data_IF_602529696789
#
_entry.id   IF_602529696789
#
_cell.length_a   1.000
_cell.length_b   1.000
_cell.length_c   1.000
_cell.angle_alpha   90.00
_cell.angle_beta   90.00
_cell.angle_gamma   90.00
#
_symmetry.space_group_name_H-M   'P 1'
#
loop_
_entity.id
_entity.type
_entity.pdbx_description
1 polymer ?
#
# COMPACT_ATOMS: atom_id res chain seq x y z
N UNK A 1 11.95 -26.92 26.72
CA UNK A 1 11.42 -25.63 25.86
C UNK A 1 12.22 -25.98 24.28
N UNK A 2 11.95 -26.78 23.28
CA UNK A 2 12.63 -26.45 21.98
C UNK A 2 12.76 -25.07 21.53
N UNK A 3 13.28 -25.28 21.02
CA UNK A 3 14.23 -23.83 20.30
C UNK A 3 13.55 -23.62 19.17
N UNK A 4 12.61 -22.53 19.01
CA UNK A 4 11.99 -22.22 17.77
C UNK A 4 12.70 -22.54 16.34
N UNK A 5 12.28 -22.74 15.32
CA UNK A 5 12.68 -23.40 14.54
C UNK A 5 13.38 -22.15 13.32
N UNK A 6 14.63 -22.45 13.16
CA UNK A 6 15.26 -21.14 12.20
C UNK A 6 15.11 -21.31 11.00
N UNK A 7 14.86 -19.94 10.58
CA UNK A 7 14.62 -20.24 9.38
C UNK A 7 15.24 -20.19 8.13
N UNK A 8 14.63 -21.23 7.47
CA UNK A 8 16.03 -22.47 6.42
C UNK A 8 16.26 -21.37 5.10
N UNK A 9 17.22 -20.17 5.15
CA UNK A 9 17.29 -19.65 3.99
C UNK A 9 17.86 -20.34 2.76
N UNK A 10 19.20 -21.30 2.81
CA UNK A 10 20.07 -22.03 1.84
C UNK A 10 20.91 -23.21 2.62
N UNK A 11 21.85 -23.20 1.92
CA UNK A 11 23.12 -23.73 2.38
C UNK A 11 24.41 -22.93 2.59
N UNK A 12 24.84 -23.18 3.77
CA UNK A 12 26.40 -22.59 4.02
C UNK A 12 27.18 -23.41 2.97
N UNK A 13 28.59 -22.11 2.68
CA UNK A 13 29.83 -22.87 1.79
C UNK A 13 30.45 -24.46 1.95
N UNK A 14 30.23 -24.97 4.05
CA UNK A 14 30.93 -25.91 4.01
C UNK A 14 29.71 -27.10 3.31
N UNK A 15 28.47 -26.76 3.42
CA UNK A 15 27.57 -28.00 3.12
C UNK A 15 26.61 -27.96 4.31
N UNK A 16 25.31 -28.49 4.64
CA UNK A 16 24.53 -27.97 5.62
C UNK A 16 23.74 -26.85 5.35
N UNK A 17 22.61 -26.51 6.36
CA UNK A 17 20.83 -25.67 6.51
C UNK A 17 21.64 -24.51 6.91
N UNK A 18 21.89 -22.95 5.87
CA UNK A 18 22.20 -21.94 6.52
C UNK A 18 20.33 -21.56 6.57
N UNK A 19 20.51 -21.13 8.32
CA UNK A 19 18.96 -20.45 9.11
C UNK A 19 19.21 -19.11 9.62
N UNK A 20 18.30 -18.87 9.83
CA UNK A 20 18.37 -17.31 10.51
C UNK A 20 17.30 -17.79 11.64
N UNK A 21 17.48 -17.05 12.80
CA UNK A 21 16.84 -17.20 14.07
C UNK A 21 16.28 -15.61 14.29
N UNK A 22 14.63 -15.64 13.99
CA UNK A 22 14.40 -14.81 14.08
C UNK A 22 12.92 -14.80 15.57
N UNK A 23 13.80 -14.27 16.64
CA UNK A 23 12.68 -13.90 17.14
C UNK A 23 11.42 -12.86 17.15
N UNK A 24 10.40 -13.04 17.87
CA UNK A 24 9.48 -11.56 17.97
C UNK A 24 10.39 -10.30 18.08
N UNK A 25 9.58 -9.48 17.02
CA UNK A 25 10.50 -8.28 17.30
C UNK A 25 11.76 -8.10 16.03
N UNK A 26 12.06 -9.39 15.53
CA UNK A 26 13.20 -9.26 15.01
C UNK A 26 13.28 -8.04 14.14
N UNK A 27 13.79 -7.82 13.71
CA UNK A 27 14.58 -6.33 12.81
C UNK A 27 16.12 -6.83 11.39
N UNK A 28 15.06 -6.68 10.74
CA UNK A 28 16.07 -6.98 9.46
C UNK A 28 15.83 -6.18 7.90
N UNK A 29 17.21 -6.08 7.59
CA UNK A 29 17.38 -5.03 6.39
C UNK A 29 17.93 -6.52 5.33
N UNK A 30 17.37 -6.31 3.38
CA UNK A 30 17.65 -7.18 2.47
C UNK A 30 18.58 -6.29 1.83
N UNK A 31 19.62 -6.20 1.47
CA UNK A 31 20.01 -5.02 0.59
C UNK A 31 20.99 -4.88 -0.80
N UNK A 32 20.83 -4.86 -1.52
CA UNK A 32 21.24 -4.80 -2.79
C UNK A 32 20.50 -5.59 -3.81
N UNK A 33 21.29 -5.90 -5.04
CA UNK A 33 20.54 -6.20 -5.96
C UNK A 33 19.78 -7.90 -5.66
N UNK A 34 18.48 -7.97 -6.42
CA UNK A 34 17.77 -8.94 -5.72
C UNK A 34 17.36 -9.02 -4.31
N UNK A 35 17.55 -8.06 -4.13
CA UNK A 35 16.92 -7.78 -1.89
C UNK A 35 14.99 -8.72 -2.28
N UNK A 36 14.46 -8.25 -3.55
CA UNK A 36 12.84 -9.00 -4.05
C UNK A 36 13.10 -10.09 -3.57
N UNK A 37 13.90 -11.09 -4.18
CA UNK A 37 14.21 -12.28 -4.53
C UNK A 37 14.34 -12.69 -3.03
N UNK A 38 15.01 -12.24 -2.03
CA UNK A 38 15.62 -12.44 -0.74
C UNK A 38 14.28 -12.32 -0.28
N UNK A 39 13.98 -11.33 -0.15
CA UNK A 39 12.39 -11.28 0.18
C UNK A 39 11.32 -11.76 0.35
N UNK A 40 11.46 -12.68 -0.85
CA UNK A 40 10.11 -13.71 -0.53
C UNK A 40 10.90 -15.23 -0.80
N UNK A 41 12.00 -15.27 -0.68
CA UNK A 41 12.64 -16.75 0.59
C UNK A 41 12.51 -16.43 1.57
N UNK A 42 12.47 -14.99 2.26
CA UNK A 42 12.52 -14.59 3.60
C UNK A 42 11.04 -14.60 3.98
N UNK A 43 9.94 -14.03 3.59
CA UNK A 43 8.63 -14.58 3.87
C UNK A 43 7.99 -16.01 3.95
N UNK A 44 8.85 -16.94 2.94
CA UNK A 44 8.22 -18.43 2.74
C UNK A 44 9.12 -19.04 3.92
N UNK A 45 10.32 -19.02 4.05
CA UNK A 45 11.38 -19.28 5.16
C UNK A 45 10.34 -19.30 6.51
N UNK A 46 9.56 -17.71 6.49
CA UNK A 46 8.88 -17.90 8.18
C UNK A 46 7.77 -18.35 8.03
N UNK A 47 7.21 -18.12 6.69
CA UNK A 47 5.76 -19.27 7.16
C UNK A 47 5.88 -20.52 6.84
N UNK A 48 7.06 -21.09 6.69
CA UNK A 48 7.02 -22.49 6.71
C UNK A 48 7.87 -22.79 8.57
N UNK A 49 8.53 -21.74 8.46
CA UNK A 49 8.72 -22.02 9.92
C UNK A 49 7.20 -21.50 11.15
N UNK A 50 5.94 -21.60 10.73
CA UNK A 50 4.52 -21.13 11.32
C UNK A 50 4.71 -19.74 11.76
N UNK A 51 5.14 -19.20 11.23
CA UNK A 51 5.01 -17.26 11.27
C UNK A 51 4.05 -16.91 10.35
N UNK A 52 3.44 -15.68 11.14
CA UNK A 52 2.17 -14.76 10.27
C UNK A 52 3.08 -14.04 9.49
N UNK A 53 3.01 -13.58 8.15
CA UNK A 53 3.66 -13.08 7.39
C UNK A 53 2.94 -12.50 6.67
N UNK A 54 2.96 -10.90 6.79
CA UNK A 54 2.22 -9.86 5.52
C UNK A 54 3.27 -9.26 4.92
N UNK A 55 3.35 -9.33 3.46
CA UNK A 55 3.94 -8.94 2.45
C UNK A 55 3.42 -7.38 2.14
N UNK A 56 3.69 -6.49 1.77
CA UNK A 56 3.78 -5.17 1.04
C UNK A 56 4.64 -5.23 -0.28
N UNK A 57 4.01 -5.52 -1.23
CA UNK A 57 4.47 -5.80 -2.68
C UNK A 57 4.79 -4.37 -2.89
N UNK A 58 5.68 -3.58 -2.74
CA UNK A 58 5.65 -2.25 -3.67
C UNK A 58 6.19 -2.25 -5.16
N UNK A 59 7.32 -3.18 -5.10
CA UNK A 59 7.84 -3.73 -6.62
C UNK A 59 6.39 -4.80 -7.59
N UNK A 60 6.10 -5.66 -7.13
CA UNK A 60 4.98 -6.49 -7.72
C UNK A 60 5.50 -7.74 -8.03
N UNK A 61 6.86 -7.75 -7.87
CA UNK A 61 7.71 -9.07 -8.23
C UNK A 61 7.66 -10.30 -7.34
N UNK A 62 7.03 -10.00 -6.54
CA UNK A 62 6.79 -11.13 -5.59
C UNK A 62 5.04 -11.69 -6.00
N UNK A 63 3.87 -11.06 -6.01
CA UNK A 63 2.77 -11.38 -5.80
C UNK A 63 2.91 -12.14 -7.25
N UNK A 64 3.75 -11.89 -8.34
CA UNK A 64 3.90 -12.46 -9.37
C UNK A 64 3.93 -14.19 -8.96
N UNK A 65 4.96 -14.41 -8.43
CA UNK A 65 6.02 -15.79 -7.98
C UNK A 65 5.45 -16.58 -6.68
N UNK A 66 5.23 -15.83 -6.11
CA UNK A 66 4.28 -16.39 -4.87
C UNK A 66 3.14 -16.50 -4.33
N UNK A 67 2.25 -16.35 -5.20
CA UNK A 67 0.52 -16.35 -5.08
C UNK A 67 0.23 -17.77 -4.49
N UNK A 68 0.67 -18.58 -5.07
CA UNK A 68 0.57 -19.94 -4.78
C UNK A 68 0.74 -20.24 -3.16
N UNK A 69 1.57 -19.27 -2.61
CA UNK A 69 1.91 -19.71 -1.09
C UNK A 69 1.89 -19.12 -0.15
N UNK A 70 1.00 -17.42 -0.77
CA UNK A 70 0.50 -16.75 0.03
C UNK A 70 -1.27 -16.23 -0.77
N UNK A 71 -1.99 -15.95 0.58
CA UNK A 71 -3.44 -15.21 0.47
C UNK A 71 -3.00 -13.74 -0.51
N UNK A 72 -2.91 -13.38 -1.99
CA UNK A 72 -2.97 -12.60 -2.39
C UNK A 72 -3.50 -11.85 -2.90
N UNK A 73 -3.67 -10.41 -2.38
CA UNK A 73 -4.90 -9.25 -2.68
C UNK A 73 -4.33 -8.36 -3.20
N UNK A 74 -5.09 -7.50 -4.39
CA UNK A 74 -5.13 -6.34 -4.79
C UNK A 74 -4.67 -5.11 -3.65
N UNK A 75 -4.23 -4.33 -4.06
CA UNK A 75 -3.86 -3.10 -2.36
C UNK A 75 -5.17 -2.80 -2.06
N UNK A 76 -6.10 -2.50 -3.34
CA UNK A 76 -7.82 -1.70 -3.65
C UNK A 76 -8.52 -2.93 -2.41
N UNK A 77 -8.08 -4.19 -1.84
CA UNK A 77 -9.07 -4.77 -1.20
C UNK A 77 -9.21 -4.96 0.42
N UNK A 78 -8.02 -3.76 0.92
CA UNK A 78 -7.64 -3.34 2.32
C UNK A 78 -8.40 -2.23 2.37
N UNK A 79 -8.11 -1.07 1.16
CA UNK A 79 -8.29 0.28 1.30
C UNK A 79 -8.87 0.73 2.08
N UNK A 80 -10.15 0.40 2.20
CA UNK A 80 -11.39 0.79 2.44
C UNK A 80 -11.05 1.09 4.22
N UNK A 81 -11.00 -0.08 4.87
CA UNK A 81 -10.46 -0.35 6.27
C UNK A 81 -9.01 0.46 6.37
N UNK A 82 -8.33 1.00 5.92
CA UNK A 82 -6.91 1.00 5.60
C UNK A 82 -6.82 2.64 6.32
N UNK A 83 -8.19 3.70 5.49
CA UNK A 83 -8.40 4.62 5.47
C UNK A 83 -9.97 4.53 6.42
N UNK A 84 -10.37 4.03 7.60
CA UNK A 84 -11.52 3.96 8.72
C UNK A 84 -10.88 4.45 9.57
N UNK A 85 -10.88 5.62 10.07
CA UNK A 85 -11.11 5.99 11.55
C UNK A 85 -11.22 5.04 12.77
N UNK A 86 -10.54 4.66 13.50
CA UNK A 86 -10.94 3.87 14.41
C UNK A 86 -11.39 4.34 15.56
N UNK A 87 -13.04 4.31 16.29
CA UNK A 87 -13.33 4.59 17.70
C UNK A 87 -12.70 4.05 18.48
N UNK A 88 -12.61 4.60 19.85
CA UNK A 88 -12.00 6.02 20.35
C UNK A 88 -10.96 6.42 20.61
N UNK A 89 -9.78 6.62 19.31
CA UNK A 89 -8.12 6.66 19.29
C UNK A 89 -7.94 7.96 18.75
N UNK A 90 -6.88 9.01 18.71
CA UNK A 90 -7.08 10.41 18.61
C UNK A 90 -5.20 9.83 18.21
N UNK A 91 -4.74 8.62 18.27
CA UNK A 91 -3.37 7.77 17.85
C UNK A 91 -3.89 7.69 16.58
N UNK A 92 -5.22 6.94 16.32
CA UNK A 92 -5.23 6.30 14.90
C UNK A 92 -5.05 7.49 13.92
N UNK A 93 -5.80 8.53 14.18
CA UNK A 93 -5.31 9.38 13.38
C UNK A 93 -4.27 10.09 13.18
N UNK A 94 -3.02 9.93 14.09
CA UNK A 94 -1.96 10.83 14.41
C UNK A 94 -1.14 9.22 13.49
N UNK A 95 -1.35 8.02 13.34
CA UNK A 95 -0.60 7.03 12.62
C UNK A 95 -1.07 7.27 10.97
N UNK A 96 -2.39 7.74 10.54
CA UNK A 96 -2.58 8.20 9.48
C UNK A 96 -2.19 9.35 8.72
N UNK A 97 -2.37 10.61 9.73
CA UNK A 97 -1.06 11.46 9.48
C UNK A 97 -0.14 11.10 8.91
N UNK A 98 0.66 10.21 9.71
CA UNK A 98 2.11 9.99 9.69
C UNK A 98 2.20 9.12 8.20
N UNK A 99 1.51 8.47 7.80
CA UNK A 99 1.25 7.39 6.66
C UNK A 99 1.08 8.81 5.14
N UNK A 100 0.08 9.92 5.26
CA UNK A 100 0.30 10.60 4.43
C UNK A 100 1.31 11.69 4.76
N UNK A 101 2.52 11.93 5.54
CA UNK A 101 3.31 12.73 6.03
C UNK A 101 4.56 11.84 5.46
N UNK A 102 4.51 10.20 5.43
CA UNK A 102 5.92 9.50 5.21
C UNK A 102 5.63 9.23 3.40
N UNK A 103 4.56 9.27 3.00
CA UNK A 103 4.29 8.62 1.18
C UNK A 103 4.32 9.76 0.76
N UNK A 104 3.70 11.05 1.29
CA UNK A 104 4.18 12.07 0.62
C UNK A 104 5.66 13.22 0.78
N UNK A 105 5.87 12.89 2.02
CA UNK A 105 7.94 13.73 2.05
C UNK A 105 7.15 15.06 2.38
N UNK A 106 6.03 14.85 3.67
CA UNK A 106 5.87 16.37 4.80
C UNK A 106 6.29 16.80 5.76
N UNK A 107 6.62 18.31 5.73
CA UNK A 107 7.25 18.57 6.60
C UNK A 107 6.47 18.67 8.09
N UNK A 108 7.00 18.69 9.07
CA UNK A 108 6.62 18.85 10.20
C UNK A 108 4.90 19.69 10.15
N UNK A 109 5.00 20.97 9.46
CA UNK A 109 3.86 21.93 9.63
C UNK A 109 3.12 21.06 8.61
N UNK A 110 3.73 20.54 7.70
CA UNK A 110 2.54 20.11 6.60
C UNK A 110 1.76 18.87 7.34
N UNK A 111 2.41 17.58 8.31
CA UNK A 111 1.96 16.56 8.59
C UNK A 111 0.79 17.47 10.02
N UNK A 112 1.10 18.54 10.69
CA UNK A 112 0.37 18.97 12.12
C UNK A 112 -1.12 19.47 11.15
N UNK A 113 -0.77 19.91 9.70
CA UNK A 113 -2.50 20.18 8.98
C UNK A 113 -2.86 19.00 9.11
N UNK A 114 -2.50 18.25 8.51
CA UNK A 114 -3.24 16.67 8.07
C UNK A 114 -3.46 16.11 9.38
N UNK A 115 -2.82 16.27 10.36
CA UNK A 115 -3.15 15.74 11.64
C UNK A 115 -4.83 16.22 12.28
N UNK A 116 -4.32 17.56 12.01
CA UNK A 116 -5.57 18.75 12.40
C UNK A 116 -7.11 18.13 11.84
N UNK A 117 -6.76 18.34 10.63
CA UNK A 117 -7.80 17.73 9.30
C UNK A 117 -8.07 16.54 9.27
N UNK A 118 -7.77 15.40 9.79
CA UNK A 118 -7.99 14.18 10.16
C UNK A 118 -8.33 13.99 11.99
N UNK A 119 -8.37 15.30 12.32
CA UNK A 119 -9.29 15.12 13.76
C UNK A 119 -10.88 15.71 13.22
N UNK A 120 -10.87 17.20 12.30
CA UNK A 120 -12.39 17.19 11.39
C UNK A 120 -12.95 16.28 10.89
N UNK A 121 -12.13 15.41 10.36
CA UNK A 121 -12.79 14.10 9.43
C UNK A 121 -13.33 13.23 10.70
N UNK A 122 -12.66 13.00 11.64
CA UNK A 122 -13.03 11.95 12.79
C UNK A 122 -14.42 12.25 13.34
N UNK A 123 -14.29 13.79 13.95
CA UNK A 123 -15.89 14.52 13.98
C UNK A 123 -17.06 14.20 13.32
N UNK A 124 -16.90 14.02 11.89
CA UNK A 124 -17.89 14.03 10.69
C UNK A 124 -18.08 12.86 10.45
N UNK A 125 -17.45 11.72 11.14
CA UNK A 125 -17.94 10.57 10.80
C UNK A 125 -17.60 9.89 9.39
N UNK A 126 -16.45 10.51 8.85
CA UNK A 126 -16.08 10.53 7.40
C UNK A 126 -14.33 9.62 7.62
N UNK A 127 -14.41 9.11 6.10
CA UNK A 127 -13.04 8.16 6.24
C UNK A 127 -12.11 9.38 5.91
N UNK A 128 -10.70 8.95 6.47
CA UNK A 128 -9.64 9.98 5.94
C UNK A 128 -9.25 9.64 4.36
N UNK A 129 -9.37 8.98 3.61
CA UNK A 129 -9.61 9.29 2.35
C UNK A 129 -8.79 10.82 1.62
N UNK A 130 -8.01 10.35 0.91
CA UNK A 130 -7.56 11.82 -0.37
C UNK A 130 -8.63 12.99 -0.36
N UNK A 131 -10.08 12.60 -0.48
CA UNK A 131 -11.15 13.38 -0.88
C UNK A 131 -11.81 14.23 -0.40
N UNK A 132 -11.94 13.35 0.74
CA UNK A 132 -12.66 13.55 2.46
C UNK A 132 -11.42 14.83 3.24
N UNK A 133 -9.87 14.12 3.41
CA UNK A 133 -9.38 15.33 3.83
C UNK A 133 -9.30 16.82 3.28
N UNK A 134 -9.04 16.49 1.43
CA UNK A 134 -9.03 17.90 0.65
C UNK A 134 -10.00 18.59 0.68
N UNK A 135 -11.18 18.10 1.11
CA UNK A 135 -12.35 18.86 0.85
C UNK A 135 -12.46 19.96 3.14
N UNK A 136 -12.16 19.05 3.84
CA UNK A 136 -12.02 19.34 4.85
C UNK A 136 -10.79 20.24 5.13
N UNK A 137 -9.82 20.36 4.52
CA UNK A 137 -8.54 21.20 5.05
C UNK A 137 -8.62 22.66 4.57
N UNK A 138 -9.66 23.06 3.52
CA UNK A 138 -10.35 24.20 3.46
C UNK A 138 -10.80 25.18 4.92
N UNK A 139 -11.30 24.13 5.45
CA UNK A 139 -12.28 24.70 6.74
C UNK A 139 -11.88 24.19 8.24
N UNK A 140 -10.50 23.77 8.36
CA UNK A 140 -9.85 23.83 9.54
C UNK A 140 -9.82 24.87 9.65
N UNK A 141 -9.74 25.85 10.74
CA UNK A 141 -9.39 26.90 11.14
C UNK A 141 -8.00 26.96 12.24
N UNK A 142 -7.10 28.23 11.91
CA UNK A 142 -5.68 28.42 12.32
C UNK A 142 -4.57 28.06 11.69
N UNK A 143 -5.04 27.32 10.21
CA UNK A 143 -4.17 26.86 9.35
C UNK A 143 -4.54 27.82 7.72
N UNK A 144 -3.73 28.20 7.07
CA UNK A 144 -4.05 29.45 5.54
C UNK A 144 -2.61 29.67 5.23
N UNK A 145 -3.02 29.44 3.49
CA UNK A 145 -1.77 30.30 3.19
C UNK A 145 -1.06 29.30 2.31
N UNK A 146 0.67 29.54 2.05
CA UNK A 146 0.87 28.80 0.99
C UNK A 146 1.17 27.12 1.62
N UNK A 147 1.23 26.81 2.67
CA UNK A 147 1.14 25.54 2.89
C UNK A 147 -0.15 24.46 2.91
N UNK A 148 -1.13 25.44 3.14
CA UNK A 148 -2.50 24.33 3.06
C UNK A 148 -2.71 24.13 1.03
N UNK A 149 -2.37 25.14 0.32
CA UNK A 149 -2.80 24.96 -1.46
C UNK A 149 -1.74 24.66 -1.65
N UNK A 150 -0.37 24.29 -0.83
CA UNK A 150 0.47 23.14 -1.50
C UNK A 150 0.28 21.86 -1.13
N UNK A 151 -0.33 21.39 -0.01
CA UNK A 151 -0.78 20.18 0.73
C UNK A 151 -2.22 20.12 -0.67
N UNK A 152 -2.95 20.73 -0.51
CA UNK A 152 -4.33 20.63 -1.42
C UNK A 152 -4.12 20.21 -3.12
N UNK A 153 -2.45 20.92 -3.30
CA UNK A 153 -2.25 20.13 -4.48
C UNK A 153 -1.76 18.71 -4.51
N UNK A 154 -1.24 18.43 -3.74
CA UNK A 154 -0.48 17.35 -3.84
C UNK A 154 -1.60 15.78 -3.25
N UNK A 155 -2.29 16.47 -2.35
CA UNK A 155 -3.50 15.56 -1.74
C UNK A 155 -4.42 15.08 -2.80
N UNK A 156 -5.09 16.50 -3.94
CA UNK A 156 -5.65 16.93 -5.51
C UNK A 156 -5.33 15.54 -6.37
N UNK A 157 -3.77 15.68 -6.40
CA UNK A 157 -3.37 14.37 -7.19
C UNK A 157 -3.23 12.95 -6.86
N UNK A 158 -4.39 12.54 -5.25
CA UNK A 158 -4.40 11.47 -5.34
C UNK A 158 -6.20 11.22 -5.19
N UNK A 159 -7.01 12.12 -5.64
CA UNK A 159 -8.32 12.08 -5.69
C UNK A 159 -8.93 10.56 -6.34
N UNK A 160 -7.82 10.18 -7.16
CA UNK A 160 -8.42 8.83 -7.88
C UNK A 160 -8.11 7.69 -6.95
N UNK A 161 -7.06 7.85 -5.86
CA UNK A 161 -6.95 6.40 -5.09
C UNK A 161 -7.83 6.21 -4.30
N UNK A 162 -8.70 5.10 -5.04
CA UNK A 162 -9.68 4.69 -4.64
C UNK A 162 -10.21 3.34 -4.05
N UNK A 163 -11.13 3.40 -2.77
CA UNK A 163 -11.25 2.11 -1.75
C UNK A 163 -12.42 1.65 -2.27
N UNK A 164 -12.34 0.07 -2.93
CA UNK A 164 -13.44 -0.91 -3.60
C UNK A 164 -13.82 -1.91 -2.23
N UNK A 165 -12.88 -2.40 -1.91
CA UNK A 165 -13.11 -3.87 -0.97
C UNK A 165 -13.60 -3.61 0.97
N UNK A 166 -14.48 -4.04 1.35
CA UNK A 166 -14.62 -3.96 2.89
C UNK A 166 -13.89 -5.28 3.76
N UNK A 167 -12.81 -5.47 3.24
CA UNK A 167 -12.25 -6.70 4.49
C UNK A 167 -11.40 -5.76 4.87
N UNK A 168 -11.54 -6.41 6.68
CA UNK A 168 -11.02 -5.69 7.96
C UNK A 168 -9.31 -6.42 7.87
N UNK A 169 -7.99 -5.56 8.15
CA UNK A 169 -6.87 -5.72 8.05
C UNK A 169 -6.81 -6.80 9.26
N UNK A 170 -7.35 -6.89 10.22
CA UNK A 170 -7.14 -7.49 11.50
C UNK A 170 -7.62 -8.68 11.21
N UNK A 171 -8.07 -9.21 9.85
CA UNK A 171 -8.04 -10.83 9.49
C UNK A 171 -6.50 -11.05 9.44
N UNK A 172 -5.51 -10.60 8.89
CA UNK A 172 -4.48 -9.95 8.51
C UNK A 172 -3.44 -10.70 9.35
N UNK A 173 -4.08 -10.81 10.85
CA UNK A 173 -2.96 -10.37 12.10
C UNK A 173 -2.90 -12.38 12.00
N UNK A 174 -3.94 -12.98 11.69
CA UNK A 174 -3.48 -14.46 12.02
C UNK A 174 -3.88 -14.95 10.68
N UNK A 175 -3.13 -14.73 9.56
CA UNK A 175 -2.92 -15.40 8.39
C UNK A 175 -1.39 -14.70 7.72
N UNK A 176 -1.40 -15.56 6.74
CA UNK A 176 -0.25 -14.98 5.68
C UNK A 176 -0.80 -14.38 4.61
N UNK A 177 -0.07 -13.35 3.92
CA UNK A 177 -0.66 -12.71 3.16
C UNK A 177 0.17 -11.49 2.26
N UNK A 178 0.08 -11.43 1.04
CA UNK A 178 0.78 -10.45 0.12
C UNK A 178 -0.44 -9.60 -0.25
N UNK A 179 0.14 -8.22 -0.46
CA UNK A 179 -0.60 -7.02 -0.70
C UNK A 179 0.01 -6.73 -1.77
N UNK A 180 -0.25 -6.58 -3.24
CA UNK A 180 0.14 -6.77 -4.21
C UNK A 180 -0.29 -4.85 -4.64
N UNK A 181 1.12 -4.15 -4.48
CA UNK A 181 0.45 -2.23 -4.65
C UNK A 181 1.45 -2.22 -6.28
N UNK A 182 2.05 -3.10 -7.02
CA UNK A 182 2.18 -2.65 -8.27
C UNK A 182 0.68 -2.08 -9.29
N UNK A 183 -0.62 -2.84 -9.04
CA UNK A 183 -1.61 -2.21 -9.37
C UNK A 183 -2.02 -0.70 -9.37
N UNK A 184 -1.32 -0.02 -8.30
CA UNK A 184 -2.30 1.16 -8.30
C UNK A 184 -1.70 2.34 -10.02
N UNK A 185 -2.55 3.19 -10.05
CA UNK A 185 -2.99 3.60 -10.74
C UNK A 185 -1.31 4.99 -11.36
N UNK A 186 -0.77 4.93 -9.44
CA UNK A 186 0.69 5.56 -10.10
C UNK A 186 1.44 5.67 -8.84
N UNK A 187 2.57 5.53 -8.70
CA UNK A 187 3.65 4.93 -7.67
C UNK A 187 3.22 6.08 -6.49
N UNK A 188 2.55 7.03 -6.38
CA UNK A 188 2.45 7.90 -5.33
C UNK A 188 1.26 6.73 -4.31
N UNK A 189 0.32 6.60 -5.32
CA UNK A 189 -0.96 5.61 -4.56
C UNK A 189 -0.30 4.69 -4.39
N UNK A 190 0.40 3.41 -4.76
CA UNK A 190 1.23 2.54 -4.35
C UNK A 190 1.94 3.30 -2.54
N UNK A 191 2.45 3.78 -2.71
CA UNK A 191 2.90 4.48 -1.33
C UNK A 191 2.13 5.04 -0.75
N UNK A 192 1.16 5.90 -0.38
CA UNK A 192 0.27 5.92 0.20
C UNK A 192 -0.39 5.14 0.64
N UNK A 193 -1.16 4.09 -0.54
CA UNK A 193 -1.94 2.54 -0.02
C UNK A 193 -0.65 2.00 1.51
N UNK A 194 0.04 1.58 1.25
CA UNK A 194 0.92 0.91 1.95
C UNK A 194 1.08 1.46 3.32
N UNK A 195 1.57 3.20 3.09
CA UNK A 195 1.69 3.51 4.28
C UNK A 195 0.16 4.17 5.35
N UNK A 196 -0.64 3.37 4.64
CA UNK A 196 -1.95 3.63 5.26
C UNK A 196 -2.53 2.21 5.67
N UNK A 197 -1.70 1.14 5.06
CA UNK A 197 -1.96 0.17 5.41
C UNK A 197 -1.43 -0.48 6.58
N UNK A 198 0.30 -0.10 6.84
CA UNK A 198 0.95 -0.25 7.91
C UNK A 198 0.31 0.93 8.98
N UNK A 199 -0.25 1.80 9.01
CA UNK A 199 -1.07 2.84 10.12
C UNK A 199 -1.62 1.56 10.40
N UNK A 200 -2.46 0.98 9.90
CA UNK A 200 -4.05 0.90 10.21
C UNK A 200 -3.82 -1.03 10.73
N UNK A 201 -2.55 -1.26 10.09
CA UNK A 201 -1.72 -2.60 10.71
C UNK A 201 -1.51 -2.75 11.80
N UNK A 202 -0.47 -1.72 12.00
CA UNK A 202 -0.02 -0.87 13.44
C UNK A 202 -1.23 -0.80 14.38
N UNK A 203 -1.99 -0.43 13.93
CA UNK A 203 -3.34 0.18 14.90
C UNK A 203 -3.64 -1.13 15.12
N UNK A 204 -4.04 -1.96 14.69
CA UNK A 204 -4.77 -3.48 15.17
C UNK A 204 -3.78 -4.01 15.90
N UNK A 205 -2.66 -4.15 15.63
CA UNK A 205 -1.64 -4.61 15.82
C UNK A 205 -1.13 -4.24 17.64
N UNK A 206 -1.87 -3.29 18.19
CA UNK A 206 -1.71 -2.58 19.14
C UNK A 206 -2.95 -3.11 20.61
N UNK A 207 -3.75 -3.25 19.63
CA UNK A 207 -5.49 -3.72 19.79
C UNK A 207 -5.40 -4.86 20.65
N UNK A 208 -4.85 -5.74 19.40
CA UNK A 208 -5.55 -7.06 19.39
C UNK A 208 -4.33 -8.02 19.65
N UNK A 209 -3.39 -7.53 19.85
CA UNK A 209 -1.42 -8.21 19.73
C UNK A 209 -1.35 -8.74 18.56
N UNK A 210 0.08 -8.10 18.08
CA UNK A 210 0.81 -8.56 16.52
C UNK A 210 2.05 -9.00 17.26
N UNK A 211 2.24 -9.63 18.26
CA UNK A 211 3.79 -10.12 18.73
C UNK A 211 4.29 -10.83 17.99
N UNK A 212 3.74 -12.12 17.06
CA UNK A 212 3.88 -13.17 16.36
C UNK A 212 4.49 -12.65 15.00
N UNK A 213 4.08 -11.38 14.48
CA UNK A 213 3.63 -11.14 12.83
C UNK A 213 4.76 -10.40 12.49
N UNK A 214 5.58 -10.93 11.27
CA UNK A 214 6.39 -10.32 10.38
C UNK A 214 6.15 -9.26 9.45
N UNK A 215 5.70 -8.32 9.26
CA UNK A 215 5.84 -7.81 8.02
C UNK A 215 6.76 -7.53 7.39
N UNK A 216 6.93 -7.51 6.24
CA UNK A 216 7.68 -7.47 5.13
C UNK A 216 7.46 -6.30 4.37
N UNK A 217 8.31 -5.42 3.84
CA UNK A 217 8.12 -3.99 2.67
C UNK A 217 9.48 -4.31 2.27
N UNK A 218 8.70 -4.34 0.72
CA UNK A 218 9.99 -4.17 -0.21
C UNK A 218 9.88 -3.16 -1.06
N UNK A 219 11.18 -2.59 -1.63
CA UNK A 219 10.71 -1.25 -2.37
C UNK A 219 11.42 -0.34 -1.30
N UNK A 220 11.37 -0.71 0.01
CA UNK A 220 11.06 0.06 1.18
C UNK A 220 11.50 1.76 0.94
N UNK A 221 12.71 1.90 0.45
CA UNK A 221 13.09 3.09 0.40
C UNK A 221 11.84 4.43 -0.18
N UNK A 222 11.19 3.95 -0.74
CA UNK A 222 9.88 4.37 -1.23
C UNK A 222 9.19 5.23 -0.09
N UNK A 223 9.18 4.45 0.43
CA UNK A 223 8.47 4.71 2.07
C UNK A 223 9.11 5.66 2.86
N UNK A 224 10.81 5.03 3.88
CA UNK A 224 11.28 5.69 4.32
C UNK A 224 12.69 5.76 3.99
N UNK A 225 12.61 7.14 3.20
CA UNK A 225 13.92 7.80 2.44
C UNK A 225 15.33 8.29 3.42
N UNK A 226 16.41 8.18 2.73
CA UNK A 226 17.61 8.55 3.72
C UNK A 226 17.17 10.33 3.93
N UNK A 227 17.07 11.31 3.00
CA UNK A 227 16.85 12.61 2.63
C UNK A 227 15.41 13.11 2.81
N UNK A 228 14.90 12.38 4.06
CA UNK A 228 13.31 13.32 3.74
C UNK A 228 13.70 15.04 4.03
N UNK A 229 12.59 15.69 3.30
CA UNK A 229 12.64 16.98 3.77
C UNK A 229 13.22 17.58 5.20
N UNK A 230 13.80 18.66 5.30
CA UNK A 230 14.55 19.09 6.21
C UNK A 230 12.90 19.63 7.06
N UNK A 231 12.97 18.39 8.86
CA UNK A 231 12.00 19.12 9.44
C UNK A 231 10.94 17.51 9.53
N UNK A 232 10.95 16.84 8.73
CA UNK A 232 9.95 15.46 8.40
C UNK A 232 10.40 14.75 9.65
N UNK A 233 8.85 14.36 10.54
CA UNK A 233 8.50 13.42 11.73
C UNK A 233 8.73 12.53 10.64
N UNK A 234 9.04 10.82 11.05
CA UNK A 234 9.29 9.93 10.23
C UNK A 234 8.58 9.03 11.08
N UNK A 235 7.07 9.56 12.15
CA UNK A 235 6.47 9.14 13.22
C UNK A 235 5.66 7.80 12.94
N UNK A 236 5.26 7.59 11.55
CA UNK A 236 4.67 5.87 11.34
C UNK A 236 6.51 5.12 11.05
N UNK A 237 7.42 5.91 11.11
CA UNK A 237 8.66 4.75 11.06
C UNK A 237 8.93 4.17 12.54
N UNK A 238 8.55 5.38 13.45
CA UNK A 238 9.20 5.29 14.99
C UNK A 238 8.29 4.36 15.92
N UNK A 239 6.85 4.42 15.33
CA UNK A 239 6.00 4.09 16.09
C UNK A 239 5.69 1.94 15.49
N UNK A 240 6.21 2.13 13.75
CA UNK A 240 7.08 0.99 13.29
C UNK A 240 7.83 -0.02 14.15
N UNK A 241 8.85 0.82 14.69
CA UNK A 241 9.96 0.42 15.57
C UNK A 241 9.89 0.06 16.72
N UNK A 242 8.92 0.56 17.59
CA UNK A 242 8.62 0.38 18.74
C UNK A 242 7.32 -0.68 19.16
N UNK A 243 6.52 -1.06 17.74
CA UNK A 243 5.04 -1.92 17.70
C UNK A 243 5.55 -3.09 18.35
N UNK A 244 6.33 -3.68 18.40
CA UNK A 244 6.82 -5.07 19.02
C UNK A 244 6.50 -6.28 17.99
N UNK A 245 5.79 -5.83 16.65
CA UNK A 245 5.97 -6.78 15.62
C UNK A 245 7.26 -7.19 14.84
N UNK A 246 7.36 -7.73 14.35
CA UNK A 246 8.81 -8.18 13.90
C UNK A 246 8.72 -7.62 12.14
N UNK A 247 9.94 -6.56 11.54
CA UNK A 247 9.67 -6.38 10.61
C UNK A 247 11.13 -6.35 9.56
N UNK A 248 10.79 -6.52 8.12
CA UNK A 248 12.04 -7.01 7.16
C UNK A 248 11.46 -5.89 6.03
N UNK A 249 12.86 -5.32 5.71
CA UNK A 249 12.43 -4.31 4.85
C UNK A 249 13.81 -4.69 3.39
N UNK A 250 13.07 -4.68 2.06
CA UNK A 250 13.85 -4.94 1.23
C UNK A 250 13.88 -3.98 0.03
N UNK A 251 15.13 -3.03 -0.20
CA UNK A 251 15.91 -1.92 -1.14
C UNK A 251 16.98 -2.73 -2.11
N UNK A 252 16.84 -2.58 -3.13
CA UNK A 252 17.79 -2.56 -4.50
C UNK A 252 19.00 -0.98 -3.74
N UNK A 253 18.45 -0.38 -3.59
CA UNK A 253 18.91 0.99 -3.04
C UNK A 253 18.94 1.43 -1.84
N UNK A 254 20.21 0.84 -1.21
CA UNK A 254 20.39 1.31 0.15
C UNK A 254 20.78 2.33 0.76
N UNK A 255 21.22 3.35 0.10
CA UNK A 255 21.92 4.51 0.20
C UNK A 255 20.51 5.42 0.02
N UNK A 256 19.56 4.89 -0.65
CA UNK A 256 18.38 6.17 -0.51
C UNK A 256 17.57 5.82 0.52
N UNK A 257 17.41 4.78 1.94
CA UNK A 257 17.07 4.15 2.71
C UNK A 257 17.34 4.66 3.83
N UNK A 258 16.37 5.23 4.78
CA UNK A 258 16.57 5.99 5.97
C UNK A 258 17.78 5.33 7.12
N UNK A 259 18.27 5.95 7.11
CA UNK A 259 19.34 5.65 8.21
C UNK A 259 18.96 4.98 9.62
N UNK A 260 17.92 5.68 10.26
CA UNK A 260 17.41 5.39 11.78
C UNK A 260 16.71 3.99 11.83
N UNK A 261 16.16 4.03 10.62
CA UNK A 261 15.51 2.17 9.85
C UNK A 261 16.61 1.36 9.87
N UNK A 262 17.60 1.54 8.85
CA UNK A 262 18.81 0.94 8.76
C UNK A 262 19.59 0.41 9.95
N UNK A 263 19.85 1.63 10.80
CA UNK A 263 20.22 1.30 12.11
C UNK A 263 19.62 0.42 13.41
N UNK A 264 18.08 0.58 13.22
CA UNK A 264 17.33 -0.35 13.88
C UNK A 264 17.67 -1.86 13.23
N UNK A 265 17.77 -1.83 12.04
CA UNK A 265 17.70 -3.20 11.42
C UNK A 265 19.43 -3.88 11.63
N UNK A 266 19.24 -4.35 13.28
CA UNK A 266 20.39 -5.38 13.58
C UNK A 266 21.03 -6.57 12.83
N UNK A 267 20.13 -7.29 12.10
CA UNK A 267 20.42 -8.23 10.80
C UNK A 267 20.05 -7.59 9.21
N UNK A 268 21.01 -7.43 8.73
CA UNK A 268 21.68 -7.29 7.70
C UNK A 268 22.17 -8.32 6.60
N UNK A 269 21.02 -8.50 5.32
CA UNK A 269 21.15 -9.62 4.58
C UNK A 269 21.65 -8.81 3.06
N UNK A 270 23.20 -8.75 2.88
CA UNK A 270 23.56 -8.05 1.53
C UNK A 270 23.89 -8.65 0.59
N UNK A 271 23.30 -8.52 -0.58
CA UNK A 271 23.75 -9.44 -2.04
C UNK A 271 25.36 -9.65 -2.32
N UNK A 272 25.94 -10.30 -2.87
CA UNK A 272 27.46 -10.17 -2.86
C UNK A 272 27.63 -9.10 -3.80
N UNK A 273 27.06 -8.07 -4.34
CA UNK A 273 27.33 -7.57 -5.18
C UNK A 273 27.63 -5.67 -3.72
N UNK A 274 26.53 -6.12 -3.23
CA UNK A 274 26.28 -5.03 -2.05
C UNK A 274 27.33 -5.16 -1.28
N UNK A 275 27.84 -6.17 -1.21
CA UNK A 275 28.84 -6.67 -0.19
C UNK A 275 29.97 -6.17 -0.04
N UNK A 276 30.23 -6.16 -1.33
CA UNK A 276 31.40 -5.96 -2.05
C UNK A 276 32.05 -4.87 -2.09
N UNK A 277 30.47 -3.59 -2.62
CA UNK A 277 31.17 -2.08 -2.67
C UNK A 277 31.12 -1.52 -0.94
N UNK A 278 30.46 -2.37 0.30
CA UNK A 278 30.89 -1.64 1.22
C UNK A 278 32.60 -2.39 2.03
N UNK A 279 32.75 -3.48 1.70
CA UNK A 279 33.93 -3.83 2.06
C UNK A 279 34.75 -4.46 1.41
N UNK A 280 35.86 -3.67 0.79
CA UNK A 280 37.08 -3.71 0.28
C UNK A 280 37.57 -5.02 0.40
N UNK A 281 37.77 -5.49 1.12
CA UNK A 281 38.48 -6.75 1.79
C UNK A 281 38.03 -8.19 1.33
N UNK A 282 36.61 -8.67 1.72
CA UNK A 282 36.27 -9.67 1.94
C UNK A 282 35.35 -10.27 0.49
N UNK A 283 36.28 -10.31 -0.27
CA UNK A 283 35.56 -11.55 -1.56
C UNK A 283 34.79 -12.62 -1.22
N UNK A 284 33.30 -12.15 -1.48
CA UNK A 284 32.14 -13.59 -1.42
C UNK A 284 31.91 -13.94 -2.93
N UNK A 285 31.60 -15.53 -3.45
CA UNK A 285 30.82 -15.94 -4.33
C UNK A 285 30.12 -15.28 -4.87
N UNK A 286 30.01 -14.68 -6.30
CA UNK A 286 28.80 -14.10 -7.41
C UNK A 286 27.35 -15.02 -6.95
N UNK A 287 26.37 -14.20 -6.47
CA UNK A 287 25.21 -14.87 -6.22
C UNK A 287 25.32 -15.87 -4.62
N UNK A 288 26.18 -15.30 -3.77
CA UNK A 288 25.86 -15.78 -2.54
C UNK A 288 25.59 -14.56 -1.99
N UNK A 289 25.47 -14.44 -0.61
CA UNK A 289 24.39 -13.87 0.21
C UNK A 289 25.32 -14.00 1.91
N UNK A 290 25.28 -12.62 2.24
CA UNK A 290 26.15 -12.88 3.16
C UNK A 290 24.58 -12.19 4.62
N UNK A 291 25.18 -12.35 5.35
CA UNK A 291 24.15 -12.50 6.89
C UNK A 291 24.90 -11.77 7.64
N UNK A 292 24.81 -10.37 7.82
CA UNK A 292 25.87 -9.59 8.68
C UNK A 292 25.09 -9.20 9.89
N UNK A 293 25.22 -10.22 11.50
CA UNK A 293 24.43 -9.69 12.50
C UNK A 293 25.35 -9.00 13.34
N UNK A 294 25.01 -7.48 13.44
CA UNK A 294 25.51 -6.27 13.75
C UNK A 294 25.80 -6.74 15.69
N UNK A 295 24.66 -7.32 16.56
CA UNK A 295 24.97 -7.30 17.79
C UNK A 295 25.78 -8.45 18.10
N UNK A 296 26.08 -9.47 16.78
CA UNK A 296 27.13 -10.68 17.45
C UNK A 296 28.77 -10.50 16.89
N UNK A 297 28.35 -9.03 16.08
CA UNK A 297 29.41 -8.28 15.19
C UNK A 297 30.02 -9.90 13.58
N UNK A 298 29.22 -10.85 13.51
CA UNK A 298 29.12 -12.16 13.36
C UNK A 298 28.39 -11.67 11.66
N UNK A 299 29.48 -12.32 10.64
CA UNK A 299 28.85 -12.15 9.19
C UNK A 299 28.98 -13.31 8.91
N UNK A 300 28.11 -14.46 8.34
CA UNK A 300 28.10 -15.33 7.69
C UNK A 300 27.59 -15.75 6.32
N UNK A 301 28.47 -16.16 5.25
CA UNK A 301 28.26 -16.33 4.18
C UNK A 301 26.97 -17.61 3.64
N UNK A 302 25.89 -17.80 2.56
CA UNK A 302 25.41 -18.69 2.33
C UNK A 302 24.88 -18.66 1.09
N UNK A 303 24.56 -19.73 0.49
CA UNK A 303 24.21 -19.85 -1.01
C UNK A 303 22.51 -19.68 -1.00
N UNK A 304 21.62 -19.22 -1.17
CA UNK A 304 19.99 -18.98 -0.98
C UNK A 304 19.46 -20.00 -1.73
N UNK A 305 18.83 -20.83 -1.19
CA UNK A 305 18.29 -22.11 -1.73
C UNK A 305 17.23 -21.24 -2.64
N UNK A 306 16.37 -22.37 -3.78
CA UNK A 306 15.42 -21.68 -5.07
C UNK A 306 14.19 -21.40 -4.42
N UNK A 307 14.03 -20.35 -4.48
CA UNK A 307 12.55 -20.10 -4.24
C UNK A 307 11.43 -21.02 -5.72
N UNK A 308 10.72 -22.21 -5.64
CA UNK A 308 9.55 -22.43 -6.71
C UNK A 308 8.46 -21.91 -6.73
N UNK A 309 8.29 -21.07 -8.04
CA UNK A 309 7.33 -19.69 -8.41
C UNK A 309 6.07 -21.45 -7.90
N UNK A 310 5.40 -20.56 -7.31
CA UNK A 310 3.86 -20.96 -7.58
C UNK A 310 2.39 -19.96 -7.19
N UNK A 311 1.96 -20.10 -8.49
CA UNK A 311 0.71 -19.28 -8.68
C UNK A 311 -0.61 -19.71 -8.31
N UNK A 312 -1.63 -19.36 -7.73
CA UNK A 312 -2.83 -19.72 -7.19
C UNK A 312 -3.89 -18.76 -7.61
N UNK A 313 -5.35 -18.64 -7.17
CA UNK A 313 -5.73 -17.77 -7.24
C UNK A 313 -5.91 -16.41 -6.69
N UNK A 314 -5.92 -15.30 -7.19
CA UNK A 314 -5.32 -13.54 -7.23
C UNK A 314 -6.85 -12.98 -6.94
N UNK A 315 -6.92 -12.80 -5.80
CA UNK A 315 -7.83 -11.88 -5.56
C UNK A 315 -8.21 -10.39 -5.70
N UNK A 316 -8.62 -10.16 -6.73
CA UNK A 316 -8.64 -8.64 -7.29
C UNK A 316 -9.50 -7.98 -6.54
N UNK A 317 -9.79 -6.91 -5.53
CA UNK A 317 -10.55 -5.93 -5.13
C UNK A 317 -11.66 -5.44 -6.60
N UNK A 318 -12.95 -5.95 -6.10
CA UNK A 318 -13.84 -5.88 -6.66
C UNK A 318 -14.42 -4.37 -6.62
N UNK A 319 -15.09 -3.77 -7.17
CA UNK A 319 -16.46 -2.10 -7.36
C UNK A 319 -16.91 -2.68 -6.03
N UNK A 320 -17.41 -1.35 -5.42
CA UNK A 320 -18.67 -1.67 -4.29
C UNK A 320 -19.52 -2.50 -4.93
N UNK A 321 -20.17 -3.66 -4.23
CA UNK A 321 -20.96 -4.46 -4.52
C UNK A 321 -22.65 -3.84 -4.63
N UNK A 322 -22.59 -2.83 -3.81
CA UNK A 322 -24.29 -2.15 -3.36
C UNK A 322 -24.36 -1.64 -4.86
N UNK A 323 -25.28 -1.96 -5.42
CA UNK A 323 -26.17 -1.50 -6.93
C UNK A 323 -26.76 -0.30 -5.55
N UNK A 324 -26.11 0.80 -5.52
CA UNK A 324 -26.88 2.74 -4.94
C UNK A 324 -27.56 3.11 -6.74
N UNK A 325 -28.93 2.90 -5.98
CA UNK A 325 -29.94 3.46 -7.03
C UNK A 325 -29.62 4.62 -7.17
N UNK A 326 -29.25 5.73 -5.86
CA UNK A 326 -28.85 6.96 -5.87
C UNK A 326 -27.87 7.26 -7.05
N UNK A 327 -26.09 6.11 -7.05
CA UNK A 327 -25.38 6.71 -8.28
C UNK A 327 -26.15 6.19 -9.92
N UNK A 328 -26.78 5.32 -9.94
CA UNK A 328 -27.29 4.68 -11.35
C UNK A 328 -28.22 5.68 -11.26
N UNK A 329 -29.27 6.32 -10.49
CA UNK A 329 -29.47 7.73 -11.35
C UNK A 329 -28.74 8.94 -11.84
N UNK A 330 -27.92 9.51 -10.92
CA UNK A 330 -27.29 10.09 -11.74
C UNK A 330 -26.09 10.43 -12.27
N UNK A 331 -25.57 8.86 -12.48
CA UNK A 331 -24.69 8.37 -14.26
C UNK A 331 -25.45 8.64 -15.25
N UNK A 332 -26.82 7.83 -14.77
CA UNK A 332 -27.73 8.31 -16.23
C UNK A 332 -28.32 9.60 -16.71
N UNK A 333 -28.21 10.42 -15.87
CA UNK A 333 -28.47 11.58 -15.63
C UNK A 333 -27.46 12.58 -16.66
N UNK A 334 -26.14 12.01 -15.74
CA UNK A 334 -25.17 13.12 -16.51
C UNK A 334 -24.75 12.22 -17.83
N UNK A 335 -24.70 11.55 -18.34
CA UNK A 335 -24.79 10.97 -19.83
C UNK A 335 -26.06 11.24 -20.48
N UNK A 336 -26.99 11.22 -19.63
CA UNK A 336 -27.57 12.27 -20.60
C UNK A 336 -28.10 13.58 -20.77
N UNK A 337 -27.34 14.24 -19.71
CA UNK A 337 -27.32 15.77 -20.01
C UNK A 337 -26.87 16.40 -21.40
N UNK A 338 -25.32 15.09 -21.57
CA UNK A 338 -24.01 16.03 -21.73
C UNK A 338 -24.20 14.81 -22.95
N UNK A 339 -24.01 15.38 -24.49
CA UNK A 339 -23.69 14.65 -25.43
C UNK A 339 -22.39 14.35 -26.28
N UNK A 340 -21.20 14.78 -25.23
CA UNK A 340 -20.57 13.84 -24.97
C UNK A 340 -19.61 13.24 -24.00
N UNK A 341 -20.36 12.86 -23.16
CA UNK A 341 -19.68 12.10 -21.87
C UNK A 341 -18.99 11.10 -22.30
N UNK A 342 -17.63 11.31 -21.65
CA UNK A 342 -16.97 9.85 -22.02
C UNK A 342 -16.74 9.42 -20.39
N UNK A 343 -15.95 8.42 -20.32
CA UNK A 343 -15.85 7.80 -19.33
C UNK A 343 -14.96 8.66 -18.21
N UNK A 344 -14.05 9.17 -18.49
CA UNK A 344 -13.17 9.60 -17.75
C UNK A 344 -13.81 11.33 -17.19
N UNK A 345 -14.93 11.57 -17.93
CA UNK A 345 -15.58 12.85 -17.94
C UNK A 345 -17.09 12.93 -16.56
N UNK A 346 -17.25 12.11 -17.09
CA UNK A 346 -18.49 11.55 -16.34
C UNK A 346 -17.65 10.74 -14.63
N UNK A 347 -16.88 10.03 -14.66
CA UNK A 347 -16.17 9.94 -13.24
C UNK A 347 -15.49 10.64 -12.44
N UNK A 348 -14.84 11.81 -13.36
CA UNK A 348 -14.18 12.80 -12.54
C UNK A 348 -15.12 14.25 -12.17
N UNK A 349 -16.47 14.22 -12.51
CA UNK A 349 -17.48 14.72 -13.08
C UNK A 349 -18.71 14.19 -11.15
N UNK A 350 -18.78 13.07 -11.31
CA UNK A 350 -19.04 12.58 -10.03
C UNK A 350 -18.45 12.19 -8.92
N UNK A 351 -17.02 12.13 -9.11
CA UNK A 351 -16.01 11.67 -8.21
C UNK A 351 -16.50 13.14 -6.71
N UNK A 352 -16.75 13.82 -6.78
CA UNK A 352 -17.25 15.13 -5.49
C UNK A 352 -18.45 14.40 -4.49
N UNK A 353 -18.68 13.45 -4.82
CA UNK A 353 -20.39 13.05 -4.83
C UNK A 353 -20.24 11.18 -4.27
N UNK A 354 -19.51 10.84 -5.46
CA UNK A 354 -19.61 8.91 -5.73
C UNK A 354 -17.75 8.58 -5.92
N UNK A 355 -17.57 7.60 -5.29
CA UNK A 355 -16.05 6.68 -5.53
C UNK A 355 -15.76 6.81 -7.01
N UNK A 356 -15.08 7.60 -7.68
CA UNK A 356 -14.55 6.79 -8.97
C UNK A 356 -14.94 5.47 -9.72
N UNK A 357 -14.37 4.51 -8.85
CA UNK A 357 -14.46 3.10 -9.00
C UNK A 357 -16.10 2.49 -8.92
N UNK A 358 -16.67 2.78 -8.25
CA UNK A 358 -18.16 2.80 -8.42
C UNK A 358 -18.93 3.63 -9.77
N UNK A 359 -18.58 5.20 -9.66
CA UNK A 359 -19.10 5.36 -11.34
C UNK A 359 -18.49 4.88 -12.05
N UNK A 360 -17.48 4.25 -12.37
CA UNK A 360 -16.54 3.25 -13.61
C UNK A 360 -17.62 1.69 -13.55
N UNK A 361 -17.24 1.30 -12.49
CA UNK A 361 -18.20 -0.29 -12.19
C UNK A 361 -19.56 0.24 -12.52
N UNK A 362 -20.60 1.25 -12.42
CA UNK A 362 -21.74 1.54 -12.38
C UNK A 362 -21.95 1.29 -14.16
N UNK A 363 -21.01 2.40 -14.77
CA UNK A 363 -20.83 2.99 -16.03
C UNK A 363 -20.86 1.56 -16.81
N UNK A 364 -19.79 0.48 -16.30
CA UNK A 364 -19.56 -1.18 -16.69
C UNK A 364 -20.88 -1.81 -16.94
N UNK A 365 -21.86 -1.34 -15.40
CA UNK A 365 -22.84 -2.57 -15.50
C UNK A 365 -23.72 -2.20 -16.02
N UNK A 366 -23.94 -0.40 -16.45
CA UNK A 366 -25.24 0.08 -17.49
C UNK A 366 -24.78 -0.46 -18.85
N UNK A 367 -23.63 0.01 -18.75
CA UNK A 367 -22.95 -0.38 -21.01
C UNK A 367 -23.27 -2.11 -20.79
N UNK A 368 -23.02 -3.14 -19.85
CA UNK A 368 -22.89 -4.27 -20.20
C UNK A 368 -24.45 -4.42 -20.30
N UNK A 369 -25.93 -3.78 -19.53
CA UNK A 369 -26.99 -4.27 -19.06
C UNK A 369 -28.01 -3.72 -20.73
N UNK A 370 -27.12 -2.76 -21.85
CA UNK A 370 -27.39 -2.16 -22.86
C UNK A 370 -28.19 -0.96 -22.36
N UNK A 371 -27.85 -0.32 -21.32
CA UNK A 371 -28.37 0.79 -21.26
C UNK A 371 -27.92 2.28 -20.90
N UNK A 372 -26.18 2.14 -21.38
CA UNK A 372 -25.54 3.02 -22.15
C UNK A 372 -25.04 2.14 -23.51
N UNK A 373 -24.49 2.65 -24.22
CA UNK A 373 -24.06 2.41 -25.91
C UNK A 373 -22.70 3.64 -25.67
N UNK A 374 -21.28 3.09 -26.11
CA UNK A 374 -20.28 3.95 -26.56
C UNK A 374 -20.37 4.05 -27.98
N UNK A 375 -20.50 5.07 -28.60
CA UNK A 375 -20.25 5.50 -29.88
C UNK A 375 -19.16 6.43 -30.48
N UNK A 376 -18.46 6.32 -31.34
CA UNK A 376 -17.19 7.34 -32.01
C UNK A 376 -18.68 8.44 -32.37
N UNK A 377 -18.07 9.83 -31.39
CA UNK A 377 -18.70 11.36 -31.66
C UNK A 377 -17.36 11.90 -32.40
N UNK A 378 -17.77 12.92 -33.37
CA UNK A 378 -17.33 13.70 -33.52
C UNK A 378 -16.97 15.13 -32.66
N UNK A 379 -15.61 15.14 -32.51
CA UNK A 379 -14.75 16.49 -31.43
C UNK A 379 -14.76 17.17 -32.09
N UNK A 380 -15.41 18.55 -32.94
CA UNK A 380 -15.79 19.69 -33.74
C UNK A 380 -13.94 20.08 -34.48
N UNK A 381 -13.01 19.81 -33.48
CA UNK A 381 -11.89 20.09 -34.42
C UNK A 381 -10.99 19.38 -33.65
N UNK A 382 -11.11 18.20 -33.31
CA UNK A 382 -10.31 16.88 -33.08
C UNK A 382 -10.66 15.19 -33.43
N UNK A 383 -9.86 14.49 -32.79
CA UNK A 383 -10.02 12.97 -33.26
C UNK A 383 -11.40 12.82 -32.76
N UNK A 384 -11.91 11.68 -33.41
CA UNK A 384 -13.25 11.00 -33.14
C UNK A 384 -13.13 10.87 -31.55
N UNK A 385 -14.30 10.99 -30.44
CA UNK A 385 -13.73 10.57 -29.08
C UNK A 385 -14.98 9.60 -28.92
N UNK A 386 -14.76 8.58 -28.25
CA UNK A 386 -15.89 7.55 -28.16
C UNK A 386 -16.51 8.08 -26.78
N UNK A 387 -17.78 8.48 -26.59
CA UNK A 387 -18.59 9.14 -25.52
C UNK A 387 -19.95 8.12 -25.54
N UNK A 388 -20.34 7.84 -24.36
CA UNK A 388 -21.76 7.58 -23.66
C UNK A 388 -23.35 8.15 -24.72
N UNK A 389 -23.54 7.30 -25.25
CA UNK A 389 -24.77 7.32 -25.47
C UNK A 389 -26.36 6.83 -24.89
N UNK A 390 -27.32 7.30 -23.78
CA UNK A 390 -28.21 6.96 -23.32
C UNK A 390 -28.98 6.26 -24.42
N UNK A 391 -29.55 4.85 -23.92
CA UNK A 391 -30.49 3.57 -24.82
C UNK A 391 -32.03 4.00 -24.22
N UNK A 392 -33.00 4.12 -25.04
CA UNK A 392 -34.21 3.65 -24.85
C UNK A 392 -34.50 3.10 -23.33
N UNK A 393 -33.61 1.87 -23.42
CA UNK A 393 -33.66 1.07 -21.97
C UNK A 393 -33.12 1.76 -20.87
N UNK A 394 -32.14 2.64 -20.93
CA UNK A 394 -31.71 3.29 -19.93
C UNK A 394 -32.41 4.95 -19.59
N UNK A 395 -33.26 5.57 -20.67
CA UNK A 395 -34.56 6.45 -20.41
C UNK A 395 -35.48 5.66 -19.60
N UNK A 396 -35.95 4.93 -19.75
CA UNK A 396 -37.24 3.70 -19.09
C UNK A 396 -36.38 3.48 -17.61
N UNK A 397 -35.09 3.00 -17.33
CA UNK A 397 -34.37 2.95 -15.92
C UNK A 397 -34.36 3.98 -15.18
N UNK A 398 -34.31 5.57 -16.04
CA UNK A 398 -33.77 6.50 -15.63
C UNK A 398 -35.34 7.17 -15.15
N UNK A 399 -36.62 6.99 -15.81
CA UNK A 399 -37.47 7.10 -15.15
C UNK A 399 -38.53 6.16 -14.46
N UNK A 400 -37.92 5.33 -13.91
CA UNK A 400 -37.86 4.46 -12.71
C UNK A 400 -37.92 4.92 -11.86
N UNK A 401 -36.15 5.28 -11.79
CA UNK A 401 -35.81 5.82 -10.57
C UNK A 401 -35.94 7.45 -10.23
N UNK A 402 -36.63 7.82 -11.09
CA UNK A 402 -37.36 9.29 -10.73
C UNK A 402 -38.84 9.27 -9.64
N UNK A 403 -39.31 8.21 -9.94
CA UNK A 403 -40.78 7.78 -8.75
C UNK A 403 -40.54 7.70 -7.72
#
# INVERSE_FOLDING_TARGET
MSSPPGLWLGHSPSGGRAGLECPPGTRLALLGPRSGDMAGLLAMAAKEAGKEVVVLDLGGSLANTMSGYFDTYDYRTFLYDSVRLAEPGPWHAQLIAAAYAAALDLSVEEEAIIESTLQAVASQGDLASPVSIYDIMGKVEGFRGFYVDKLKGRIGSLRLFDAVDDRVIGSLLHSSALIDFQRAPYPLAAELGAALFLAKLLAVSREEGGRGLLILVTEAHRLFRANPRPSVRQRLMLELLSSGVGLAVSSELPLTLDRQLLDACYIRVHSSESWHSKSATATVLVGSVVIEDLRSRKASVFYPRRLVTKTSEYVSGRASRSADTGLTQTVLEEVGRYPLSTRDSVVQFLAPEFLPADVGSEIDRLEARGCLLLEPKESGSGPKVFAFTLTEKGNGLLEELRK
#
